data_IF_449630952366
#
_entry.id   IF_449630952366
#
_cell.length_a   1.000
_cell.length_b   1.000
_cell.length_c   1.000
_cell.angle_alpha   90.00
_cell.angle_beta   90.00
_cell.angle_gamma   90.00
#
_symmetry.space_group_name_H-M   'P 1'
#
loop_
_entity.id
_entity.type
_entity.pdbx_description
1 polymer ?
#
# COMPACT_ATOMS: atom_id res chain seq x y z
N UNK A 1 -49.84 -35.07 1.90
CA UNK A 1 -48.19 -34.67 1.16
C UNK A 1 -48.19 -35.67 1.62
N UNK A 2 -47.41 -36.56 0.60
CA UNK A 2 -46.84 -38.20 -0.12
C UNK A 2 -45.34 -37.63 0.94
N UNK A 3 -44.82 -38.86 1.83
CA UNK A 3 -43.78 -38.83 2.49
C UNK A 3 -42.57 -39.20 1.45
N UNK A 4 -41.73 -38.59 1.77
CA UNK A 4 -40.57 -39.06 0.44
C UNK A 4 -39.05 -38.50 1.51
N UNK A 5 -37.58 -39.48 1.00
CA UNK A 5 -36.47 -38.76 1.32
C UNK A 5 -35.80 -38.17 0.56
N UNK A 6 -35.05 -37.07 1.01
CA UNK A 6 -33.83 -36.36 0.20
C UNK A 6 -32.79 -36.66 0.80
N UNK A 7 -31.64 -37.27 -0.37
CA UNK A 7 -30.33 -37.29 1.00
C UNK A 7 -29.40 -36.42 -0.37
N UNK A 8 -28.81 -35.80 0.79
CA UNK A 8 -27.63 -34.62 0.43
C UNK A 8 -25.96 -35.03 0.67
N UNK A 9 -25.39 -35.13 -0.73
CA UNK A 9 -23.57 -35.37 -0.59
C UNK A 9 -23.08 -34.11 -0.71
N UNK A 10 -22.85 -33.29 0.23
CA UNK A 10 -22.09 -31.87 0.29
C UNK A 10 -20.20 -31.87 0.18
N UNK A 11 -20.01 -31.79 -1.18
CA UNK A 11 -18.55 -31.98 -1.29
C UNK A 11 -17.95 -30.19 -1.32
N UNK A 12 -16.96 -30.19 -1.32
CA UNK A 12 -16.20 -29.17 -1.49
C UNK A 12 -16.30 -27.63 -2.71
N UNK A 13 -16.63 -28.95 -3.97
CA UNK A 13 -16.89 -28.27 -5.13
C UNK A 13 -18.67 -28.85 -5.47
N UNK A 14 -19.35 -29.38 -5.12
CA UNK A 14 -20.16 -30.04 -5.54
C UNK A 14 -21.77 -30.50 -4.43
N UNK A 15 -22.67 -30.60 -4.77
CA UNK A 15 -24.13 -31.11 -4.03
C UNK A 15 -24.49 -31.99 -4.88
N UNK A 16 -24.77 -33.02 -4.76
CA UNK A 16 -24.83 -34.06 -5.21
C UNK A 16 -26.49 -34.51 -4.15
N UNK A 17 -27.40 -34.87 -5.24
CA UNK A 17 -29.13 -34.99 -4.33
C UNK A 17 -29.64 -36.36 -4.87
N UNK A 18 -30.50 -36.38 -4.34
CA UNK A 18 -31.32 -37.70 -5.23
C UNK A 18 -32.63 -37.65 -4.20
N UNK A 19 -34.09 -37.62 -4.49
CA UNK A 19 -35.31 -37.84 -3.72
C UNK A 19 -35.90 -39.63 -4.19
N UNK A 20 -36.07 -40.31 -2.89
CA UNK A 20 -37.26 -41.35 -2.86
C UNK A 20 -37.76 -41.50 -2.11
N UNK A 21 -38.65 -42.47 -2.21
CA UNK A 21 -39.67 -42.68 -1.73
C UNK A 21 -39.12 -43.41 -0.01
N UNK A 22 -40.02 -44.05 0.33
CA UNK A 22 -40.04 -44.83 1.70
C UNK A 22 -40.05 -46.20 1.65
N UNK A 23 -39.65 -47.07 0.49
CA UNK A 23 -39.27 -47.82 -0.11
C UNK A 23 -37.55 -47.96 -0.75
N UNK A 24 -37.34 -46.55 -0.44
CA UNK A 24 -35.69 -46.03 -1.34
C UNK A 24 -35.83 -46.53 -3.04
N UNK A 25 -36.94 -46.32 -3.48
CA UNK A 25 -37.35 -46.22 -4.98
C UNK A 25 -36.88 -44.16 -5.70
N UNK A 26 -36.33 -44.23 -6.27
CA UNK A 26 -36.11 -42.82 -6.99
C UNK A 26 -37.25 -42.53 -7.59
N UNK A 27 -37.66 -41.23 -7.12
CA UNK A 27 -38.69 -40.49 -7.14
C UNK A 27 -38.75 -39.49 -8.91
N UNK A 28 -39.71 -39.94 -9.81
CA UNK A 28 -39.68 -38.95 -10.80
C UNK A 28 -40.84 -38.28 -10.71
N UNK A 29 -40.31 -36.71 -11.35
CA UNK A 29 -40.97 -35.46 -11.60
C UNK A 29 -41.12 -34.86 -12.60
N UNK A 30 -42.01 -34.56 -13.77
CA UNK A 30 -42.03 -34.45 -15.09
C UNK A 30 -41.51 -35.21 -15.95
N UNK A 31 -41.39 -36.25 -15.53
CA UNK A 31 -40.58 -37.43 -16.63
C UNK A 31 -39.07 -37.47 -16.47
N UNK A 32 -38.72 -36.45 -15.36
CA UNK A 32 -36.93 -36.55 -14.79
C UNK A 32 -37.10 -37.13 -13.31
N UNK A 33 -36.08 -38.23 -13.25
CA UNK A 33 -35.57 -38.69 -12.11
C UNK A 33 -34.94 -37.66 -11.40
N UNK A 34 -35.62 -37.75 -10.10
CA UNK A 34 -35.25 -36.83 -8.69
C UNK A 34 -33.94 -36.92 -8.36
N UNK A 35 -32.50 -36.90 -9.05
CA UNK A 35 -31.03 -36.79 -8.96
C UNK A 35 -30.56 -35.93 -9.45
N UNK A 36 -29.59 -35.39 -8.90
CA UNK A 36 -28.35 -34.82 -9.56
C UNK A 36 -27.30 -34.36 -8.64
N UNK A 37 -26.88 -33.51 -9.32
CA UNK A 37 -25.64 -32.65 -8.93
C UNK A 37 -25.21 -31.53 -9.32
N UNK A 38 -25.16 -30.44 -8.55
CA UNK A 38 -24.81 -29.01 -8.61
C UNK A 38 -22.94 -28.78 -8.33
N UNK A 39 -22.72 -28.51 -9.51
CA UNK A 39 -21.43 -28.25 -9.21
C UNK A 39 -20.97 -26.70 -9.23
N UNK A 40 -19.73 -26.11 -8.30
CA UNK A 40 -19.48 -24.98 -8.50
C UNK A 40 -17.94 -24.77 -7.81
N UNK A 41 -17.95 -23.55 -7.61
CA UNK A 41 -16.11 -23.11 -8.18
C UNK A 41 -15.86 -22.92 -6.04
N UNK A 42 -14.40 -23.70 -5.98
CA UNK A 42 -14.27 -23.63 -4.20
C UNK A 42 -14.14 -22.47 -3.55
N UNK A 43 -14.25 -22.47 -2.62
CA UNK A 43 -14.44 -20.96 -1.73
C UNK A 43 -13.17 -20.55 -1.15
N UNK A 44 -13.02 -19.74 -1.81
CA UNK A 44 -11.44 -18.73 -1.59
C UNK A 44 -11.78 -18.68 0.55
N UNK A 45 -10.40 -18.61 0.24
CA UNK A 45 -9.76 -18.63 2.18
C UNK A 45 -10.09 -16.88 1.88
N UNK A 46 -10.22 -16.36 3.44
CA UNK A 46 -9.81 -14.89 3.60
C UNK A 46 -8.78 -14.27 3.81
N UNK A 47 -7.76 -15.55 3.51
CA UNK A 47 -6.28 -14.94 3.86
C UNK A 47 -5.84 -13.98 2.94
N UNK A 48 -5.95 -13.91 1.14
CA UNK A 48 -5.49 -12.79 0.50
C UNK A 48 -6.33 -11.72 0.50
N UNK A 49 -7.84 -11.80 0.87
CA UNK A 49 -8.41 -10.55 1.53
C UNK A 49 -8.12 -9.80 2.37
N UNK A 50 -7.37 -10.84 3.17
CA UNK A 50 -6.70 -9.90 4.62
C UNK A 50 -5.16 -8.90 3.81
N UNK A 51 -4.48 -10.06 3.67
CA UNK A 51 -3.48 -9.59 3.08
C UNK A 51 -3.60 -7.90 2.22
N UNK A 52 -4.55 -7.94 1.09
CA UNK A 52 -4.65 -7.10 0.48
C UNK A 52 -5.38 -5.86 1.59
N UNK A 53 -6.13 -5.83 1.96
CA UNK A 53 -6.69 -5.08 3.42
C UNK A 53 -5.42 -4.00 4.17
N UNK A 54 -4.78 -5.27 4.82
CA UNK A 54 -3.66 -4.74 5.50
C UNK A 54 -2.59 -3.39 4.41
N UNK A 55 -2.75 -4.20 3.40
CA UNK A 55 -1.87 -3.66 2.69
C UNK A 55 -2.07 -2.04 2.09
N UNK A 56 -3.19 -1.92 1.75
CA UNK A 56 -3.83 -0.56 1.39
C UNK A 56 -3.96 0.23 3.14
N UNK A 57 -4.26 -0.28 3.81
CA UNK A 57 -4.38 0.56 5.19
C UNK A 57 -2.68 0.60 5.74
N UNK A 58 -1.62 0.30 5.56
CA UNK A 58 -0.25 0.15 5.07
C UNK A 58 -0.08 1.49 4.45
N UNK A 59 -0.24 1.54 3.29
CA UNK A 59 0.07 2.49 2.15
C UNK A 59 -0.75 3.76 2.67
N UNK A 60 -2.06 3.29 3.01
CA UNK A 60 -2.73 4.98 3.52
C UNK A 60 -1.69 5.53 4.73
N UNK A 61 -1.55 4.57 5.96
CA UNK A 61 -0.94 5.31 6.63
C UNK A 61 0.34 5.84 6.37
N UNK A 62 1.00 5.38 5.24
CA UNK A 62 2.32 5.98 4.68
C UNK A 62 2.54 7.26 4.26
N UNK A 63 1.32 7.42 3.41
CA UNK A 63 0.87 8.61 2.53
C UNK A 63 0.81 10.10 3.76
N UNK A 64 -0.03 9.15 4.94
CA UNK A 64 -0.78 10.34 5.99
C UNK A 64 0.69 11.03 6.74
N UNK A 65 1.13 10.00 7.26
CA UNK A 65 2.98 10.24 7.65
C UNK A 65 3.49 11.30 6.90
N UNK A 66 3.68 11.21 5.50
CA UNK A 66 4.42 12.05 4.84
C UNK A 66 3.57 13.31 4.69
N UNK A 67 2.07 13.59 4.68
CA UNK A 67 1.42 14.78 4.62
C UNK A 67 1.77 15.11 5.72
N UNK A 68 1.54 14.82 6.64
CA UNK A 68 2.15 15.31 8.48
C UNK A 68 3.00 16.13 8.21
N UNK A 69 4.22 15.05 7.90
CA UNK A 69 5.48 15.86 7.91
C UNK A 69 5.39 17.35 6.86
N UNK A 70 5.26 17.27 5.73
CA UNK A 70 4.63 18.33 4.91
C UNK A 70 4.05 19.77 5.51
N UNK A 71 2.95 18.93 6.03
CA UNK A 71 2.73 20.16 6.72
C UNK A 71 3.15 20.95 8.00
N UNK A 72 4.11 20.03 8.62
CA UNK A 72 5.20 20.87 9.37
C UNK A 72 6.00 21.54 9.22
N UNK A 73 6.37 20.86 7.48
CA UNK A 73 7.13 22.20 7.25
C UNK A 73 6.69 23.19 6.38
N UNK A 74 5.38 23.30 6.50
CA UNK A 74 4.49 24.17 5.33
C UNK A 74 5.17 25.46 5.09
N UNK A 75 5.25 26.08 6.25
CA UNK A 75 5.14 27.25 6.68
C UNK A 75 6.61 27.73 6.14
N UNK A 76 7.63 27.07 6.89
CA UNK A 76 9.02 27.29 6.65
C UNK A 76 9.68 27.11 5.62
N UNK A 77 9.00 25.48 4.82
CA UNK A 77 9.53 25.57 3.44
C UNK A 77 9.25 26.79 2.52
N UNK A 78 8.10 27.39 2.79
CA UNK A 78 7.44 28.10 1.54
C UNK A 78 8.17 29.49 1.82
N UNK A 79 9.17 29.29 2.85
CA UNK A 79 9.69 31.07 2.70
C UNK A 79 10.72 30.66 2.05
N UNK A 80 11.32 29.42 1.65
CA UNK A 80 12.48 29.38 1.08
C UNK A 80 12.04 29.19 -0.74
N UNK A 81 11.43 28.39 -0.79
CA UNK A 81 10.01 27.64 -1.78
C UNK A 81 8.73 26.94 -1.74
N UNK A 82 8.09 28.43 -2.29
CA UNK A 82 6.12 27.62 -1.97
C UNK A 82 5.93 26.45 -2.61
N UNK A 83 6.96 26.40 -3.95
CA UNK A 83 6.09 25.42 -4.76
C UNK A 83 6.95 23.80 -5.02
N UNK A 84 8.11 23.98 -3.65
CA UNK A 84 8.76 22.37 -3.64
C UNK A 84 8.05 21.17 -3.67
N UNK A 85 6.66 21.23 -2.57
CA UNK A 85 6.01 19.98 -2.29
C UNK A 85 5.07 19.65 -3.51
N UNK A 86 4.53 21.04 -4.33
CA UNK A 86 3.71 20.59 -5.69
C UNK A 86 4.67 20.01 -6.87
N UNK A 87 5.53 20.06 -6.50
CA UNK A 87 6.98 19.36 -7.60
C UNK A 87 6.74 18.22 -6.99
N UNK A 88 7.62 18.10 -5.54
CA UNK A 88 8.06 17.02 -5.06
C UNK A 88 6.29 15.95 -5.52
N UNK A 89 5.33 16.45 -4.69
CA UNK A 89 4.26 15.28 -5.60
C UNK A 89 4.20 14.72 -6.74
N UNK A 90 4.48 16.26 -7.68
CA UNK A 90 3.83 16.10 -8.49
C UNK A 90 4.94 15.43 -9.67
N UNK A 91 5.69 14.92 -9.11
CA UNK A 91 7.28 14.47 -9.55
C UNK A 91 7.26 13.13 -10.43
N UNK A 92 6.08 12.55 -10.86
CA UNK A 92 5.63 11.01 -11.77
C UNK A 92 4.86 11.86 -12.66
N UNK A 93 4.40 12.76 -12.64
CA UNK A 93 3.56 13.32 -13.81
C UNK A 93 4.40 13.74 -15.20
N UNK A 94 4.15 13.40 -16.08
CA UNK A 94 4.68 13.98 -17.32
C UNK A 94 4.80 15.79 -17.16
N UNK A 95 5.78 16.57 -18.00
CA UNK A 95 6.04 18.15 -17.76
C UNK A 95 4.77 18.22 -18.33
N UNK A 96 3.61 18.14 -19.33
CA UNK A 96 2.46 19.07 -19.83
C UNK A 96 1.78 18.93 -19.03
N UNK A 97 1.61 17.98 -17.83
CA UNK A 97 0.80 17.88 -16.61
C UNK A 97 1.09 18.40 -15.47
N UNK A 98 2.09 18.74 -15.30
CA UNK A 98 2.54 19.70 -14.08
C UNK A 98 2.08 20.62 -14.15
N UNK A 99 1.43 20.91 -12.82
CA UNK A 99 1.21 22.27 -12.44
C UNK A 99 2.37 23.47 -12.35
N UNK A 100 3.55 23.15 -12.37
CA UNK A 100 5.00 23.54 -12.44
C UNK A 100 5.65 22.98 -13.19
N UNK A 101 5.90 23.80 -14.47
CA UNK A 101 6.77 23.27 -15.38
C UNK A 101 7.72 23.17 -15.69
N UNK A 102 8.34 22.76 -14.18
CA UNK A 102 10.03 22.79 -14.09
C UNK A 102 10.73 21.14 -14.09
N UNK A 103 11.43 21.22 -14.89
CA UNK A 103 12.11 19.77 -15.31
C UNK A 103 12.56 18.92 -13.68
N UNK A 104 13.40 19.54 -12.73
CA UNK A 104 14.06 18.98 -11.44
C UNK A 104 12.54 18.85 -10.35
N UNK A 105 12.45 18.32 -10.24
CA UNK A 105 11.76 18.21 -8.90
C UNK A 105 12.01 18.78 -7.83
N UNK A 106 13.57 18.92 -7.25
CA UNK A 106 13.65 18.91 -5.79
C UNK A 106 14.58 20.35 -5.84
N UNK A 107 15.09 20.90 -6.92
CA UNK A 107 15.70 22.25 -6.57
C UNK A 107 15.80 22.77 -8.28
N UNK A 108 15.22 24.07 -8.59
CA UNK A 108 15.32 24.38 -9.44
C UNK A 108 16.54 26.04 -9.59
N UNK A 109 16.88 26.11 -8.50
CA UNK A 109 18.03 27.27 -9.11
C UNK A 109 18.83 27.51 -10.05
N UNK A 110 19.23 28.63 -10.35
CA UNK A 110 20.08 28.77 -11.83
C UNK A 110 21.17 28.25 -11.25
N UNK A 111 21.55 28.09 -10.07
CA UNK A 111 23.22 27.51 -9.67
C UNK A 111 23.34 26.31 -8.56
N UNK A 112 21.70 25.72 -8.40
CA UNK A 112 21.60 24.60 -8.09
C UNK A 112 20.37 23.92 -7.99
N UNK A 113 20.79 22.48 -9.05
CA UNK A 113 19.91 21.72 -9.68
C UNK A 113 19.97 20.68 -9.25
N UNK A 114 18.76 19.69 -9.80
CA UNK A 114 19.12 18.24 -9.02
C UNK A 114 20.24 17.47 -9.37
N UNK A 115 20.78 17.67 -10.06
CA UNK A 115 21.92 16.93 -10.99
C UNK A 115 23.55 17.67 -9.75
N UNK A 116 23.51 18.97 -9.52
CA UNK A 116 24.57 19.37 -8.64
C UNK A 116 24.02 18.43 -6.77
N UNK A 117 22.93 18.51 -6.61
CA UNK A 117 22.11 17.71 -5.71
C UNK A 117 22.84 16.28 -5.66
N UNK A 118 22.57 15.33 -7.00
CA UNK A 118 23.08 14.17 -7.20
C UNK A 118 24.56 13.66 -7.29
N UNK A 119 25.53 14.74 -7.51
CA UNK A 119 26.38 15.09 -7.32
C UNK A 119 27.18 15.00 -6.29
N UNK A 120 26.57 16.22 -5.63
CA UNK A 120 27.31 16.03 -4.11
C UNK A 120 26.84 15.01 -3.46
N UNK A 121 25.43 14.34 -3.06
CA UNK A 121 25.23 13.61 -2.71
C UNK A 121 24.45 12.23 -3.10
N UNK A 122 25.94 11.50 -4.04
CA UNK A 122 25.34 10.25 -4.78
C UNK A 122 24.24 9.14 -4.55
N UNK A 123 23.66 9.00 -2.93
CA UNK A 123 22.52 8.44 -2.20
C UNK A 123 22.37 9.84 -1.02
N UNK A 124 20.94 9.25 -0.78
CA UNK A 124 20.22 10.12 0.65
C UNK A 124 20.60 9.83 1.45
N UNK A 125 21.72 8.63 1.83
CA UNK A 125 22.82 8.11 2.72
C UNK A 125 23.59 9.03 2.75
N UNK A 126 24.59 9.49 2.00
CA UNK A 126 25.14 10.54 2.51
C UNK A 126 24.76 11.90 2.26
N UNK A 127 23.42 12.08 1.68
CA UNK A 127 22.49 13.33 2.75
C UNK A 127 22.83 13.45 4.34
N UNK A 128 22.07 11.98 4.78
CA UNK A 128 21.91 11.65 5.92
C UNK A 128 23.21 11.78 7.53
N UNK A 129 24.50 11.09 6.34
CA UNK A 129 25.64 11.45 7.45
C UNK A 129 25.82 12.85 7.49
N UNK A 130 25.97 13.06 5.92
CA UNK A 130 26.22 14.91 6.75
C UNK A 130 25.49 15.96 7.49
N UNK A 131 24.27 15.42 7.25
CA UNK A 131 23.60 16.41 8.68
C UNK A 131 23.21 15.59 9.79
N UNK A 132 24.80 14.46 9.77
CA UNK A 132 24.41 13.99 11.31
C UNK A 132 26.07 14.69 11.90
N UNK A 133 26.84 14.70 11.03
CA UNK A 133 28.64 14.91 11.12
C UNK A 133 28.67 16.14 10.79
N UNK A 134 27.94 17.40 9.93
CA UNK A 134 28.55 18.87 9.95
C UNK A 134 27.49 19.35 10.94
N UNK A 135 27.80 20.65 11.52
CA UNK A 135 27.44 21.36 12.46
C UNK A 135 27.23 22.85 11.45
N UNK A 136 27.77 22.43 9.90
CA UNK A 136 27.51 23.80 9.59
C UNK A 136 25.64 24.09 8.97
N UNK A 137 25.04 25.26 8.81
CA UNK A 137 23.40 25.04 8.81
C UNK A 137 22.93 24.56 7.21
N UNK A 138 22.30 23.73 7.33
CA UNK A 138 21.70 23.30 6.20
C UNK A 138 20.62 23.44 5.85
N UNK A 139 20.48 23.84 3.92
CA UNK A 139 19.10 24.13 3.63
C UNK A 139 18.04 23.42 4.12
N UNK A 140 16.47 24.03 4.44
CA UNK A 140 15.33 23.19 4.60
C UNK A 140 15.09 21.89 4.11
N UNK A 141 15.36 22.25 2.34
CA UNK A 141 15.12 21.16 1.41
C UNK A 141 15.73 20.16 1.68
N UNK A 142 16.86 20.51 2.19
CA UNK A 142 17.65 18.60 2.24
C UNK A 142 17.61 18.13 3.42
N UNK A 143 16.71 19.16 4.92
CA UNK A 143 16.78 18.36 6.27
C UNK A 143 15.35 17.56 5.77
N UNK A 144 14.18 18.16 4.83
CA UNK A 144 12.99 17.38 5.04
C UNK A 144 13.32 15.90 4.14
N UNK A 145 14.37 16.12 2.83
CA UNK A 145 14.88 14.78 2.14
C UNK A 145 14.91 13.65 2.94
N UNK A 146 15.86 14.01 3.70
CA UNK A 146 16.56 13.06 4.87
C UNK A 146 15.58 12.95 5.55
N UNK A 147 14.65 13.50 6.48
CA UNK A 147 13.33 13.16 7.35
C UNK A 147 12.36 12.46 6.64
N UNK A 148 12.11 12.63 5.02
CA UNK A 148 11.16 11.76 4.65
C UNK A 148 11.75 10.42 4.23
N UNK A 149 12.71 10.72 3.99
CA UNK A 149 13.02 9.47 3.79
C UNK A 149 13.20 8.12 5.10
N UNK A 150 13.86 8.85 6.09
CA UNK A 150 13.87 8.31 8.01
C UNK A 150 12.06 7.51 7.99
N UNK A 151 11.23 8.74 7.50
CA UNK A 151 9.61 8.45 7.85
C UNK A 151 8.86 7.58 6.80
N UNK A 152 9.40 6.98 5.56
CA UNK A 152 8.27 6.87 4.43
C UNK A 152 9.49 5.26 4.94
N UNK A 153 10.57 4.90 5.02
CA UNK A 153 11.14 3.64 5.41
C UNK A 153 12.05 3.40 6.64
N UNK A 154 10.61 3.40 7.30
CA UNK A 154 10.98 3.81 9.00
C UNK A 154 11.71 1.90 9.77
N UNK A 155 12.08 1.20 9.20
CA UNK A 155 12.31 -0.29 9.27
C UNK A 155 11.46 -0.75 10.07
N UNK A 156 11.23 -2.12 10.90
CA UNK A 156 10.60 -2.43 11.56
C UNK A 156 10.89 -2.50 13.33
N UNK A 157 9.62 -2.54 13.63
CA UNK A 157 9.18 -2.29 15.18
C UNK A 157 8.82 -3.40 16.41
N UNK A 158 10.15 -4.19 15.89
CA UNK A 158 9.78 -5.72 16.69
C UNK A 158 10.07 -5.56 18.18
N UNK A 159 10.98 -4.86 18.92
CA UNK A 159 11.38 -4.26 19.74
C UNK A 159 10.43 -3.33 20.97
N UNK A 160 10.21 -3.60 22.05
CA UNK A 160 9.49 -2.45 22.69
C UNK A 160 10.49 -1.85 23.71
N UNK A 161 11.50 -2.17 23.68
CA UNK A 161 12.69 -1.81 24.62
C UNK A 161 13.34 -1.10 23.53
N UNK A 162 14.32 0.14 23.90
CA UNK A 162 15.31 0.78 23.65
C UNK A 162 16.40 -0.14 23.02
N UNK A 163 16.87 0.33 21.82
CA UNK A 163 17.71 -0.67 21.64
C UNK A 163 18.98 -0.68 22.48
N UNK A 164 20.06 -1.33 23.19
CA UNK A 164 21.13 -1.83 23.83
C UNK A 164 22.39 -1.07 23.50
N UNK A 165 22.80 -0.24 22.21
CA UNK A 165 23.45 0.11 21.52
C UNK A 165 23.04 1.58 21.03
N UNK A 166 21.83 2.52 22.20
CA UNK A 166 21.57 4.04 22.32
C UNK A 166 22.14 4.08 23.66
N UNK A 167 23.22 3.77 24.17
CA UNK A 167 23.93 4.08 25.35
C UNK A 167 25.67 4.46 25.56
#
# INVERSE_FOLDING_TARGET
MEKYYLGLDIGTNSVGWAVTDPSYRLERFHKKDMWGIRLFEQADTAADRRTKRTNRRRLQRRHQRIQLLQELFAEEMAKVDDTFFLRLNESKLHLEDKSVQEKYPLFIEKGYTDIDFYQEYPTIYHLRKDLMESDQPHDIRLVYLAIHHLLKYRGCLLYTSPSPRDG
#
